data_IF_210602414942
#
_entry.id   IF_210602414942
#
_cell.length_a   1.000
_cell.length_b   1.000
_cell.length_c   1.000
_cell.angle_alpha   90.00
_cell.angle_beta   90.00
_cell.angle_gamma   90.00
#
_symmetry.space_group_name_H-M   'P 1'
#
loop_
_entity.id
_entity.type
_entity.pdbx_description
1 polymer ?
#
# COMPACT_ATOMS: atom_id res chain seq x y z
N UNK A 1 10.78 -22.32 11.88
CA UNK A 1 10.20 -22.22 11.17
C UNK A 1 9.70 -21.08 10.67
N UNK A 2 10.73 -20.06 9.45
CA UNK A 2 11.00 -18.77 9.53
C UNK A 2 9.67 -17.80 9.38
N UNK A 3 9.08 -16.84 10.28
CA UNK A 3 8.09 -16.32 9.85
C UNK A 3 8.30 -15.85 7.83
N UNK A 4 7.39 -16.03 7.57
CA UNK A 4 7.09 -15.34 5.89
C UNK A 4 6.72 -13.86 5.97
N UNK A 5 8.08 -13.36 6.69
CA UNK A 5 7.96 -11.57 6.06
C UNK A 5 7.35 -11.45 4.90
N UNK A 6 6.09 -11.16 5.19
CA UNK A 6 5.37 -10.71 3.50
C UNK A 6 6.41 -10.55 2.52
N UNK A 7 6.89 -11.41 1.30
CA UNK A 7 8.16 -10.85 0.70
C UNK A 7 7.62 -10.35 -0.54
N UNK A 8 6.59 -9.64 -0.76
CA UNK A 8 6.67 -8.61 -1.79
C UNK A 8 5.76 -7.79 -1.36
N UNK A 9 6.25 -6.08 -0.29
CA UNK A 9 6.11 -4.93 -0.41
C UNK A 9 5.95 -4.84 -1.65
N UNK A 10 4.66 -4.57 -2.53
CA UNK A 10 4.38 -4.04 -3.42
C UNK A 10 4.45 -2.77 -3.34
N UNK A 11 5.17 -1.90 -3.73
CA UNK A 11 5.22 -0.67 -3.95
C UNK A 11 4.32 -0.05 -4.81
N UNK A 12 3.63 0.95 -4.24
CA UNK A 12 2.33 1.14 -5.21
C UNK A 12 2.52 2.62 -4.47
N UNK A 13 2.42 3.60 -5.78
CA UNK A 13 1.62 5.10 -6.50
C UNK A 13 0.41 5.64 -6.13
N UNK A 14 0.40 6.49 -4.29
CA UNK A 14 -1.48 7.16 -4.48
C UNK A 14 -0.89 7.99 -5.70
N UNK A 15 -1.98 7.91 -6.24
CA UNK A 15 -2.53 8.87 -7.38
C UNK A 15 -3.16 10.32 -6.70
N UNK A 16 -3.41 10.45 -5.95
CA UNK A 16 -4.08 11.38 -5.20
C UNK A 16 -2.79 12.16 -4.93
N UNK A 17 -1.70 12.01 -4.32
CA UNK A 17 -0.63 12.41 -3.48
C UNK A 17 0.75 12.81 -4.59
N UNK A 18 0.40 11.70 -5.21
CA UNK A 18 2.02 11.32 -6.02
C UNK A 18 2.94 10.56 -5.12
N UNK A 19 2.76 10.29 -3.79
CA UNK A 19 3.30 9.67 -2.92
C UNK A 19 3.84 8.02 -3.07
N UNK A 20 4.99 7.78 -2.92
CA UNK A 20 4.91 6.14 -2.54
C UNK A 20 4.81 5.82 -2.07
N UNK A 21 4.27 4.44 -1.21
CA UNK A 21 4.21 3.82 -0.29
C UNK A 21 4.17 1.98 -0.17
N UNK A 22 4.42 1.62 0.63
CA UNK A 22 4.02 -0.21 0.35
C UNK A 22 3.18 -0.19 0.68
N UNK A 23 2.25 -1.33 -0.25
CA UNK A 23 1.04 -2.12 0.38
C UNK A 23 1.16 -2.69 1.92
N UNK A 24 0.31 -2.81 2.76
CA UNK A 24 0.28 -3.53 3.90
C UNK A 24 -1.03 -4.05 3.96
N UNK A 25 -1.82 -4.16 2.81
CA UNK A 25 -3.29 -5.35 2.75
C UNK A 25 -4.14 -4.53 2.33
N UNK A 26 -5.00 -5.19 2.37
CA UNK A 26 -6.31 -5.20 1.57
C UNK A 26 -7.62 -4.80 2.64
N UNK A 27 -8.52 -4.19 2.61
CA UNK A 27 -9.09 -3.99 3.79
C UNK A 27 -10.48 -4.54 2.84
N UNK A 28 -11.78 -5.38 3.79
CA UNK A 28 -12.76 -5.79 3.34
C UNK A 28 -13.47 -4.51 2.44
N UNK A 29 -13.54 -3.65 2.49
CA UNK A 29 -14.53 -2.72 1.95
C UNK A 29 -13.75 -2.74 0.48
N UNK A 30 -12.90 -3.43 0.62
CA UNK A 30 -12.34 -3.11 -1.14
C UNK A 30 -11.46 -1.76 -1.03
N UNK A 31 -11.15 -1.34 0.31
CA UNK A 31 -9.88 -0.34 -0.31
C UNK A 31 -8.34 -0.83 -0.35
N UNK A 32 -7.32 -0.17 -0.01
CA UNK A 32 -5.81 -0.56 0.25
C UNK A 32 -5.14 -0.05 1.16
N UNK A 33 -4.65 -0.45 2.62
CA UNK A 33 -3.99 -0.08 3.44
C UNK A 33 -2.65 0.07 2.85
N UNK A 34 -1.99 1.44 2.66
CA UNK A 34 -0.66 1.64 2.46
C UNK A 34 0.49 2.75 3.27
N UNK A 35 1.55 2.29 3.36
CA UNK A 35 2.76 2.62 4.19
C UNK A 35 3.20 3.74 3.68
N UNK A 36 3.01 5.43 3.84
CA UNK A 36 3.89 6.11 2.67
C UNK A 36 5.30 6.39 3.54
N UNK A 37 6.03 6.29 2.32
CA UNK A 37 7.73 6.56 2.31
C UNK A 37 7.66 8.02 3.50
N UNK A 38 6.94 8.71 3.40
CA UNK A 38 7.06 10.09 4.22
C UNK A 38 6.76 9.69 5.85
N UNK A 39 6.32 8.71 6.13
CA UNK A 39 5.94 8.21 7.26
C UNK A 39 4.29 7.97 7.70
N UNK A 40 3.31 7.43 7.75
CA UNK A 40 1.96 7.39 7.49
C UNK A 40 1.23 6.15 7.06
N UNK A 41 -0.06 5.50 7.59
CA UNK A 41 -0.79 4.44 7.01
C UNK A 41 -1.87 5.45 6.53
N UNK A 42 -2.29 5.25 5.17
CA UNK A 42 -3.42 5.89 4.40
C UNK A 42 -3.98 4.58 3.69
N UNK A 43 -5.47 4.73 3.87
CA UNK A 43 -6.53 3.91 3.07
C UNK A 43 -6.66 4.73 2.05
N UNK A 44 -6.23 3.82 0.73
CA UNK A 44 -7.15 4.58 -0.27
C UNK A 44 -7.85 3.37 -1.56
N UNK A 45 -8.23 3.79 -1.81
CA UNK A 45 -8.85 2.67 -3.31
C UNK A 45 -8.58 2.48 -4.38
N UNK A 46 -8.14 1.02 -4.78
CA UNK A 46 -7.36 0.71 -5.84
C UNK A 46 -7.63 1.01 -7.06
N UNK A 47 -8.46 2.14 -7.50
CA UNK A 47 -8.43 2.53 -8.27
C UNK A 47 -7.49 4.09 -8.34
N UNK A 48 -7.32 4.45 -7.49
CA UNK A 48 -6.60 5.57 -6.74
C UNK A 48 -4.54 4.95 -6.82
N UNK A 49 -4.39 4.08 -7.05
CA UNK A 49 -2.87 3.69 -7.04
C UNK A 49 -2.58 3.45 -8.37
N UNK A 50 -1.49 2.96 -8.49
CA UNK A 50 -0.79 2.60 -9.31
C UNK A 50 0.52 1.70 -8.62
N UNK A 51 1.07 0.42 -9.84
CA UNK A 51 2.18 -0.34 -9.28
C UNK A 51 3.29 0.28 -10.01
N UNK A 52 4.57 0.26 -8.98
CA UNK A 52 5.46 0.68 -9.21
C UNK A 52 6.60 -0.22 -9.70
#
# INVERSE_FOLDING_TARGET
>A
MSFHAFDKSEQLRVLTTGETGQLLGYLPSGKLSIQLTSGGIVIVDEENVEKV
#
